data_IF_829097579576
#
_entry.id   IF_829097579576
#
_cell.length_a   1.000
_cell.length_b   1.000
_cell.length_c   1.000
_cell.angle_alpha   90.00
_cell.angle_beta   90.00
_cell.angle_gamma   90.00
#
_symmetry.space_group_name_H-M   'P 1'
#
loop_
_entity.id
_entity.type
_entity.pdbx_description
1 polymer ?
#
# COMPACT_ATOMS: atom_id res chain seq x y z
N UNK A 1 -0.47 18.88 16.33
CA UNK A 1 0.19 17.63 16.66
C UNK A 1 1.12 18.16 14.95
N UNK A 2 2.14 17.33 14.97
CA UNK A 2 3.12 17.59 13.32
C UNK A 2 2.47 17.56 12.23
N UNK A 3 3.12 18.25 11.19
CA UNK A 3 2.40 17.90 10.20
C UNK A 3 3.14 16.78 9.95
N UNK A 4 4.35 16.07 10.13
CA UNK A 4 4.86 14.98 10.08
C UNK A 4 3.88 13.48 10.55
N UNK A 5 3.26 13.80 11.77
CA UNK A 5 2.69 13.03 12.49
C UNK A 5 1.38 12.71 11.59
N UNK A 6 0.77 14.05 11.43
CA UNK A 6 -0.29 13.69 10.92
C UNK A 6 -0.26 13.03 8.78
N UNK A 7 0.89 13.77 8.60
CA UNK A 7 1.56 12.56 6.98
C UNK A 7 1.38 11.37 7.73
N UNK A 8 2.12 10.73 8.69
CA UNK A 8 2.89 9.32 8.96
C UNK A 8 1.54 8.44 9.41
N UNK A 9 -0.29 8.78 9.95
CA UNK A 9 -0.73 8.09 10.37
C UNK A 9 -1.26 8.10 8.97
N UNK A 10 -1.99 8.95 8.25
CA UNK A 10 -2.80 8.96 6.93
C UNK A 10 -1.78 7.48 5.80
N UNK A 11 -0.46 7.87 6.09
CA UNK A 11 0.39 6.71 5.20
C UNK A 11 -0.16 5.42 6.10
N UNK A 12 0.14 4.92 7.28
CA UNK A 12 -0.49 3.87 7.98
C UNK A 12 -2.06 3.59 7.44
N UNK A 13 -3.10 4.63 7.25
CA UNK A 13 -4.13 4.25 7.05
C UNK A 13 -4.12 3.58 5.40
N UNK A 14 -3.62 4.14 4.68
CA UNK A 14 -3.38 3.36 3.37
C UNK A 14 -2.44 2.22 3.21
N UNK A 15 -1.82 2.12 4.02
CA UNK A 15 -1.10 0.36 4.19
C UNK A 15 -2.31 -0.60 4.80
N UNK A 16 -3.30 -0.17 5.90
CA UNK A 16 -4.47 -0.85 6.07
C UNK A 16 -5.23 -0.85 5.35
N UNK A 17 -5.64 -0.11 3.87
CA UNK A 17 -6.37 -0.32 2.93
C UNK A 17 -6.15 -1.29 2.22
N UNK A 18 -4.84 -1.48 2.06
CA UNK A 18 -3.87 -2.38 0.99
C UNK A 18 -3.99 -3.67 1.75
N UNK A 19 -3.84 -3.64 3.20
CA UNK A 19 -4.06 -5.12 3.81
C UNK A 19 -5.30 -5.63 3.85
N UNK A 20 -6.03 -4.60 3.56
CA UNK A 20 -7.83 -5.12 3.58
C UNK A 20 -7.87 -5.21 2.27
N UNK A 21 -6.94 -5.16 1.31
CA UNK A 21 -7.43 -5.77 -0.39
C UNK A 21 -7.89 -4.98 -1.24
N UNK A 22 -7.71 -3.34 -0.49
CA UNK A 22 -8.36 -2.16 -1.97
C UNK A 22 -6.87 -1.80 -2.35
N UNK A 23 -6.65 -1.78 -3.92
CA UNK A 23 -5.54 -1.89 -4.63
C UNK A 23 -5.53 -0.60 -5.85
N UNK A 24 -6.74 0.31 -5.40
CA UNK A 24 -7.37 1.21 -6.76
C UNK A 24 -8.10 2.16 -6.05
N UNK A 25 -8.55 3.44 -6.54
CA UNK A 25 -9.47 4.99 -5.73
C UNK A 25 -8.20 4.93 -4.37
N UNK A 26 -7.20 4.80 -4.19
CA UNK A 26 -6.39 4.87 -2.99
C UNK A 26 -5.70 6.48 -2.83
N UNK A 27 -6.11 7.75 -2.69
CA UNK A 27 -5.67 9.04 -2.89
C UNK A 27 -4.16 8.76 -1.87
N UNK A 28 -3.03 9.78 -2.63
CA UNK A 28 -1.89 9.89 -2.22
C UNK A 28 -1.64 10.92 -0.80
N UNK A 29 -1.59 10.53 0.53
CA UNK A 29 -1.73 11.64 1.62
C UNK A 29 -0.77 12.70 1.67
N UNK A 30 0.06 12.64 0.86
CA UNK A 30 1.09 14.06 0.35
C UNK A 30 0.24 14.95 -0.75
N UNK A 31 -0.73 14.51 -1.68
CA UNK A 31 -1.15 15.16 -2.33
C UNK A 31 -2.59 14.70 -3.27
N UNK A 32 -3.73 15.03 -3.17
CA UNK A 32 -5.16 14.24 -2.98
C UNK A 32 -4.86 14.56 -4.72
N UNK A 33 -3.93 14.92 -5.74
CA UNK A 33 -4.39 14.97 -7.05
C UNK A 33 -3.53 13.59 -7.87
N UNK A 34 -3.64 12.78 -7.29
CA UNK A 34 -3.34 11.40 -7.91
C UNK A 34 -3.77 10.22 -7.32
N UNK A 35 -3.85 9.27 -7.31
CA UNK A 35 -3.77 7.66 -6.78
C UNK A 35 -2.16 6.80 -6.49
N UNK A 36 -1.96 6.63 -5.74
CA UNK A 36 -1.16 5.73 -5.21
C UNK A 36 -1.08 4.61 -6.24
N UNK A 37 0.29 3.58 -6.61
CA UNK A 37 0.03 2.29 -7.34
C UNK A 37 0.75 1.64 -6.00
N UNK A 38 0.77 0.31 -6.54
CA UNK A 38 0.45 -0.64 -5.30
C UNK A 38 1.64 -1.92 -6.07
N UNK A 39 2.87 -2.13 -6.16
CA UNK A 39 3.47 -3.83 -6.54
C UNK A 39 3.63 -4.59 -5.37
N UNK A 40 3.42 -5.70 -6.03
CA UNK A 40 3.44 -6.97 -5.10
C UNK A 40 4.93 -7.42 -5.10
N UNK A 41 6.07 -7.41 -4.65
CA UNK A 41 7.01 -8.70 -4.92
C UNK A 41 6.61 -9.59 -4.14
N UNK A 42 7.03 -11.31 -4.63
CA UNK A 42 7.15 -12.22 -3.94
C UNK A 42 8.97 -12.48 -2.85
N UNK A 43 9.02 -12.33 -1.72
CA UNK A 43 10.09 -12.77 -1.88
C UNK A 43 10.16 -14.30 -1.49
N UNK A 44 10.69 -14.91 -2.27
CA UNK A 44 11.27 -16.22 -2.04
C UNK A 44 12.33 -16.78 -0.80
N UNK A 45 12.18 -16.74 0.04
CA UNK A 45 13.04 -17.22 1.20
C UNK A 45 13.11 -18.84 1.31
N UNK A 46 13.98 -19.27 1.75
CA UNK A 46 13.93 -20.86 1.30
C UNK A 46 12.45 -21.86 1.66
N UNK A 47 12.43 -22.84 1.07
CA UNK A 47 10.80 -24.02 0.91
C UNK A 47 9.45 -23.37 1.81
N UNK A 48 9.80 -22.56 2.48
CA UNK A 48 8.26 -22.40 3.93
C UNK A 48 8.25 -20.70 3.91
N UNK A 49 9.18 -20.12 3.89
CA UNK A 49 9.02 -18.85 4.48
C UNK A 49 8.33 -17.72 3.35
N UNK A 50 7.31 -18.02 2.74
CA UNK A 50 7.61 -16.83 1.38
C UNK A 50 6.79 -15.55 2.78
N UNK A 51 7.39 -14.53 1.85
CA UNK A 51 7.02 -13.26 2.24
C UNK A 51 6.17 -12.00 1.26
N UNK A 52 5.71 -11.67 1.16
CA UNK A 52 4.98 -10.59 -0.11
C UNK A 52 5.47 -9.19 0.93
N UNK A 53 6.39 -8.21 -0.40
CA UNK A 53 6.73 -7.02 -0.24
C UNK A 53 5.81 -6.15 -0.74
N UNK A 54 5.16 -5.04 -0.45
CA UNK A 54 4.01 -4.03 -1.30
C UNK A 54 4.60 -3.29 -0.99
N UNK A 55 5.01 -2.44 -2.19
CA UNK A 55 5.43 -0.98 -2.29
C UNK A 55 4.61 -0.25 -3.02
N UNK A 56 4.38 1.20 -2.10
CA UNK A 56 2.92 1.87 -2.54
C UNK A 56 3.80 3.41 -2.72
N UNK A 57 3.61 3.67 -4.42
CA UNK A 57 4.55 4.89 -4.62
C UNK A 57 3.62 5.83 -5.52
N UNK A 58 3.44 7.41 -5.30
CA UNK A 58 2.70 8.08 -6.01
C UNK A 58 3.54 8.91 -6.92
N UNK A 59 3.05 8.53 -8.65
CA UNK A 59 3.45 9.06 -9.83
C UNK A 59 3.62 10.38 -9.73
N UNK A 60 3.16 11.33 -8.63
CA UNK A 60 3.12 13.06 -9.06
C UNK A 60 4.05 13.26 -7.96
N UNK A 61 4.25 12.50 -6.94
CA UNK A 61 5.23 13.40 -5.76
C UNK A 61 6.42 13.04 -5.57
N UNK A 62 6.52 11.24 -6.11
CA UNK A 62 7.26 10.33 -5.64
C UNK A 62 7.56 10.47 -4.35
N UNK A 63 6.68 10.56 -3.57
CA UNK A 63 6.64 9.36 -2.35
C UNK A 63 6.58 8.17 -2.38
N UNK A 64 7.25 7.21 -1.90
CA UNK A 64 7.24 5.91 -1.71
C UNK A 64 7.56 5.36 -0.20
N UNK A 65 6.36 4.53 0.05
CA UNK A 65 6.50 3.62 1.32
C UNK A 65 6.31 2.16 0.66
N UNK A 66 6.73 0.95 1.70
CA UNK A 66 6.82 -0.32 1.72
C UNK A 66 6.49 -0.75 2.86
N UNK A 67 5.86 -2.23 2.84
CA UNK A 67 5.33 -3.08 4.14
C UNK A 67 5.67 -4.80 3.71
N UNK A 68 6.16 -5.39 4.53
CA UNK A 68 6.18 -6.88 4.34
C UNK A 68 5.15 -7.45 4.96
N UNK A 69 4.05 -8.58 4.26
CA UNK A 69 3.19 -9.23 5.33
C UNK A 69 4.15 -10.71 5.10
N UNK A 70 3.51 -11.71 5.71
CA UNK A 70 3.16 -13.27 5.05
C UNK A 70 2.10 -13.92 4.86
N UNK A 71 1.00 -12.82 4.72
CA UNK A 71 0.26 -13.07 3.89
C UNK A 71 -0.11 -12.34 2.51
N UNK A 72 -1.15 -13.03 1.29
CA UNK A 72 -1.14 -12.55 0.67
C UNK A 72 -2.74 -11.60 0.49
N UNK A 73 -2.34 -10.60 0.53
CA UNK A 73 -3.43 -9.41 0.37
C UNK A 73 -3.66 -9.29 -1.15
N UNK A 74 -4.26 -10.44 -2.01
CA UNK A 74 -4.78 -10.07 -3.21
C UNK A 74 -6.33 -8.80 -3.17
N UNK A 75 -6.09 -7.98 -4.71
CA UNK A 75 -7.00 -7.06 -4.78
C UNK A 75 -8.67 -7.74 -4.64
N UNK A 76 -9.72 -7.46 -3.78
CA UNK A 76 -10.81 -8.37 -3.52
C UNK A 76 -11.27 -6.91 -4.80
N UNK A 77 -11.96 -8.11 -5.66
CA UNK A 77 -13.19 -7.47 -6.69
C UNK A 77 -13.93 -6.46 -6.02
N UNK A 78 -14.44 -5.14 -6.41
CA UNK A 78 -15.29 -4.69 -6.53
C UNK A 78 -16.36 -5.10 -7.17
N UNK A 79 -17.18 -5.99 -6.49
CA UNK A 79 -18.72 -6.19 -6.60
C UNK A 79 -19.47 -5.14 -7.13
N UNK A 80 -19.50 -5.10 -8.54
CA UNK A 80 -20.55 -4.02 -8.72
C UNK A 80 -21.94 -4.77 -8.70
N UNK A 81 -22.45 -4.02 -7.79
CA UNK A 81 -23.74 -4.22 -7.77
C UNK A 81 -25.06 -3.02 -8.13
#
# INVERSE_FOLDING_TARGET
MSEYAALAKKWVEVTEKVAAGAWDGIECPKNADADVLIEIRKQRTGTDDARFEYWIHCPRCGAEIYFHSKDHYRPVPHSAD
#
